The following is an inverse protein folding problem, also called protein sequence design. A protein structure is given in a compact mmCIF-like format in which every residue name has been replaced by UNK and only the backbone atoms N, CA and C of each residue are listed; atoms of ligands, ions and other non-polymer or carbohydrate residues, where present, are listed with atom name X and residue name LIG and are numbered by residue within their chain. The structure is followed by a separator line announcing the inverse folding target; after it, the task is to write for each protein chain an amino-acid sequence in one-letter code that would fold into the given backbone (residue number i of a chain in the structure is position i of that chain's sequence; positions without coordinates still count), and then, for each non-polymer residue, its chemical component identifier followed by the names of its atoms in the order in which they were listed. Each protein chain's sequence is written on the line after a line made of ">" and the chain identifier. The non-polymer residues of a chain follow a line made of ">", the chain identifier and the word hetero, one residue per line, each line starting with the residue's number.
data_IF_105815460287
#
_entry.id   IF_105815460287
#
_cell.length_a   1.000
_cell.length_b   1.000
_cell.length_c   1.000
_cell.angle_alpha   90.00
_cell.angle_beta   90.00
_cell.angle_gamma   90.00
#
_symmetry.space_group_name_H-M   'P 1'
#
loop_
_entity.id
_entity.type
_entity.pdbx_description
1 polymer ?
#
# COMPACT_ATOMS: atom_id res chain seq x y z
N UNK A 1 57.09 12.43 -7.98
CA UNK A 1 56.29 12.72 -6.73
C UNK A 1 54.39 12.01 -6.98
N UNK A 2 53.68 11.14 -7.35
CA UNK A 2 52.37 11.68 -7.74
C UNK A 2 52.03 10.61 -6.47
N UNK A 3 50.99 11.21 -5.51
CA UNK A 3 49.72 11.04 -5.09
C UNK A 3 48.63 9.78 -5.44
N UNK A 4 48.67 8.78 -5.59
CA UNK A 4 47.69 7.93 -5.74
C UNK A 4 46.80 7.97 -4.61
N UNK A 5 45.46 8.76 -5.06
CA UNK A 5 44.09 8.80 -4.37
C UNK A 5 43.37 7.62 -4.37
N UNK A 6 43.44 6.92 -2.79
CA UNK A 6 42.80 5.99 -2.52
C UNK A 6 41.39 5.90 -2.97
N UNK A 7 40.75 5.68 -3.58
CA UNK A 7 39.55 5.10 -3.50
C UNK A 7 38.28 4.81 -2.70
N UNK A 8 38.25 5.27 -1.75
CA UNK A 8 37.70 4.60 -0.39
C UNK A 8 36.27 3.89 -1.13
N UNK A 9 36.00 2.36 -1.29
CA UNK A 9 34.51 2.46 -1.53
C UNK A 9 33.80 1.73 -0.05
N UNK A 10 32.74 2.51 -0.14
CA UNK A 10 32.03 2.52 1.11
C UNK A 10 31.47 1.50 1.27
N UNK A 11 31.73 0.27 1.44
CA UNK A 11 30.86 -0.75 1.90
C UNK A 11 30.14 -0.44 2.67
N UNK A 12 28.77 -0.35 2.33
CA UNK A 12 27.47 0.10 2.85
C UNK A 12 26.92 -0.96 3.99
N UNK A 13 27.72 -0.94 5.04
CA UNK A 13 27.13 -2.36 5.94
C UNK A 13 25.68 -2.05 6.00
N UNK A 14 24.81 -3.36 4.95
CA UNK A 14 23.22 -3.68 5.26
C UNK A 14 23.19 -3.74 6.73
N UNK A 15 22.61 -2.90 7.58
CA UNK A 15 21.77 -2.77 8.86
C UNK A 15 21.07 -3.74 8.87
N UNK A 16 21.21 -4.82 9.44
CA UNK A 16 19.98 -5.96 9.60
C UNK A 16 18.76 -5.37 10.23
N UNK A 17 17.65 -4.95 9.52
CA UNK A 17 16.88 -4.41 10.28
C UNK A 17 15.55 -5.73 10.59
N UNK A 18 15.93 -5.53 12.57
CA UNK A 18 15.28 -6.31 13.04
C UNK A 18 13.58 -6.15 13.10
N UNK A 19 13.36 -6.98 12.22
CA UNK A 19 11.96 -6.88 11.92
C UNK A 19 10.92 -7.96 12.98
N UNK A 20 10.32 -7.25 13.97
CA UNK A 20 9.79 -7.78 14.78
C UNK A 20 8.45 -8.72 14.14
N UNK A 21 8.01 -10.23 14.78
CA UNK A 21 6.89 -10.76 13.93
C UNK A 21 6.41 -11.36 12.73
N UNK A 22 7.54 -10.81 11.90
CA UNK A 22 7.57 -10.79 10.28
C UNK A 22 6.84 -9.78 9.76
N UNK A 23 6.25 -8.59 10.22
CA UNK A 23 5.78 -7.60 9.56
C UNK A 23 6.95 -6.14 9.72
N UNK A 24 6.92 -5.68 8.56
CA UNK A 24 7.98 -4.21 8.27
C UNK A 24 6.71 -3.56 7.79
N UNK A 25 5.77 -2.55 8.62
CA UNK A 25 5.25 -1.83 8.08
C UNK A 25 5.57 -0.48 7.34
N UNK A 26 6.84 -0.46 7.59
CA UNK A 26 7.76 1.12 7.16
C UNK A 26 8.18 0.42 5.52
N UNK A 27 8.40 -0.52 5.27
CA UNK A 27 8.60 -1.29 4.19
C UNK A 27 7.31 -1.31 3.31
N UNK A 28 6.43 -2.10 3.86
CA UNK A 28 4.93 -2.35 3.41
C UNK A 28 4.60 -0.76 3.01
N UNK A 29 4.38 0.45 3.70
CA UNK A 29 3.81 1.85 3.30
C UNK A 29 5.15 2.16 2.34
N UNK A 30 6.46 1.97 1.94
CA UNK A 30 7.14 1.88 1.45
C UNK A 30 7.13 2.12 -0.03
N UNK A 31 6.78 0.56 -0.03
CA UNK A 31 6.51 -0.04 -1.65
C UNK A 31 5.23 0.58 -2.22
N UNK A 32 3.96 0.77 -1.72
CA UNK A 32 2.84 0.94 -1.90
C UNK A 32 2.55 2.22 -2.39
N UNK A 33 3.68 3.40 -1.70
CA UNK A 33 3.98 4.97 -2.42
C UNK A 33 4.55 4.86 -3.24
N UNK A 34 5.83 3.56 -3.68
CA UNK A 34 6.33 3.68 -4.34
C UNK A 34 5.47 2.80 -6.02
N UNK A 35 4.97 2.08 -6.12
CA UNK A 35 4.17 1.62 -6.61
C UNK A 35 2.70 2.59 -7.47
N UNK A 36 2.61 3.53 -6.61
CA UNK A 36 1.21 4.54 -6.82
C UNK A 36 2.08 5.80 -6.46
N UNK A 37 2.19 6.25 -7.64
CA UNK A 37 2.90 7.37 -7.81
C UNK A 37 1.92 8.47 -7.99
N UNK A 38 0.89 8.81 -7.16
CA UNK A 38 -0.28 9.51 -7.08
C UNK A 38 0.15 10.50 -5.78
N UNK A 39 0.94 10.12 -5.04
CA UNK A 39 1.47 10.67 -4.02
C UNK A 39 3.20 11.26 -3.94
N UNK A 40 3.91 11.87 -3.69
CA UNK A 40 5.25 11.84 -3.64
C UNK A 40 5.43 11.80 -1.97
N UNK A 41 6.69 10.94 -1.45
CA UNK A 41 6.88 10.76 -0.06
C UNK A 41 7.17 12.58 0.37
N UNK A 42 7.40 13.80 -0.18
CA UNK A 42 7.48 14.78 0.15
C UNK A 42 6.41 15.48 0.44
N UNK A 43 5.16 15.01 -0.50
CA UNK A 43 3.99 15.38 -0.45
C UNK A 43 3.50 14.88 0.56
N UNK A 44 3.51 13.95 1.07
CA UNK A 44 2.98 12.94 1.95
C UNK A 44 3.50 13.64 3.67
N UNK A 45 4.77 13.93 3.31
CA UNK A 45 5.56 14.17 4.93
C UNK A 45 4.85 15.29 4.80
N UNK A 46 4.52 16.17 4.40
CA UNK A 46 4.11 17.92 4.43
C UNK A 46 2.62 18.35 4.46
N UNK A 47 2.04 17.18 4.33
CA UNK A 47 0.75 16.81 5.21
C UNK A 47 0.78 16.19 6.16
N UNK A 48 1.09 15.02 6.76
CA UNK A 48 1.58 15.14 7.73
C UNK A 48 2.22 15.69 8.92
N UNK A 49 2.69 16.95 8.55
CA UNK A 49 3.63 17.42 8.97
C UNK A 49 5.03 16.85 9.72
N UNK A 50 5.55 15.82 9.50
CA UNK A 50 6.83 14.99 10.07
C UNK A 50 8.01 15.53 9.16
N UNK A 51 7.99 16.25 8.09
CA UNK A 51 8.86 16.51 7.43
C UNK A 51 9.60 15.13 6.75
N UNK A 52 10.53 15.72 5.53
CA UNK A 52 10.83 14.58 4.72
C UNK A 52 11.89 13.59 5.26
N UNK A 53 12.84 14.16 6.28
CA UNK A 53 13.89 13.59 7.14
C UNK A 53 12.77 12.16 8.16
N UNK A 54 11.82 13.02 8.97
CA UNK A 54 10.84 12.07 9.50
C UNK A 54 10.31 11.03 8.63
N UNK A 55 9.73 11.21 8.07
CA UNK A 55 9.01 10.92 6.94
C UNK A 55 10.62 9.46 6.42
N UNK A 56 11.53 9.74 6.05
CA UNK A 56 12.33 8.57 5.50
C UNK A 56 12.99 8.14 6.67
N UNK A 57 12.71 8.61 7.89
CA UNK A 57 13.18 7.69 9.41
C UNK A 57 12.24 6.59 9.53
N UNK A 58 10.89 6.49 9.50
CA UNK A 58 9.57 6.32 9.77
C UNK A 58 9.59 4.80 8.58
N UNK A 59 9.50 5.25 7.30
CA UNK A 59 9.72 4.24 5.91
C UNK A 59 10.76 3.41 6.16
N UNK A 60 12.07 3.38 6.81
CA UNK A 60 13.33 2.51 7.43
C UNK A 60 13.09 1.52 8.42
N UNK A 61 11.79 2.13 9.44
CA UNK A 61 11.41 1.56 10.76
C UNK A 61 10.65 0.40 10.71
N UNK A 62 10.76 -0.92 11.03
CA UNK A 62 9.45 -1.66 10.81
C UNK A 62 8.13 -1.72 11.38
N UNK A 63 8.08 -0.87 11.90
CA UNK A 63 7.36 -0.36 12.96
C UNK A 63 6.10 0.97 12.38
N UNK A 64 6.92 1.33 11.70
CA UNK A 64 6.65 2.83 10.86
C UNK A 64 6.55 4.08 12.01
N UNK A 65 5.99 4.05 12.83
CA UNK A 65 5.75 4.97 14.12
C UNK A 65 4.98 4.29 14.88
N UNK A 66 4.18 5.05 15.75
CA UNK A 66 2.83 4.95 16.65
C UNK A 66 1.42 4.31 15.62
N UNK A 67 0.96 3.68 16.50
CA UNK A 67 -0.62 3.09 15.89
C UNK A 67 -1.32 4.47 15.50
N UNK A 68 -1.40 5.38 15.84
CA UNK A 68 -1.70 6.64 15.12
C UNK A 68 -1.31 7.40 14.24
N UNK A 69 0.21 6.96 14.14
CA UNK A 69 1.06 7.34 12.80
C UNK A 69 0.46 6.38 11.70
N UNK A 70 0.05 5.00 12.00
CA UNK A 70 -0.19 4.17 10.92
C UNK A 70 -2.03 4.70 10.84
N UNK A 71 -2.94 4.64 11.02
CA UNK A 71 -4.15 5.46 11.39
C UNK A 71 -3.93 6.26 10.11
N UNK A 72 -3.05 7.68 10.43
CA UNK A 72 -3.30 8.67 9.77
C UNK A 72 -2.68 8.62 8.40
N UNK A 73 -1.63 7.58 8.10
CA UNK A 73 -1.28 7.35 6.81
C UNK A 73 -2.10 6.71 6.01
N UNK A 74 -3.19 5.65 6.48
CA UNK A 74 -3.91 4.71 5.98
C UNK A 74 -4.83 5.33 5.50
N UNK A 75 -5.54 6.35 6.15
CA UNK A 75 -6.63 7.14 5.90
C UNK A 75 -6.14 8.29 4.58
N UNK A 76 -5.12 8.82 5.11
CA UNK A 76 -4.20 9.76 3.84
C UNK A 76 -3.95 9.04 2.62
N UNK A 77 -3.60 7.78 2.40
CA UNK A 77 -3.15 6.92 1.23
C UNK A 77 -4.36 5.88 1.33
N UNK A 78 -5.60 6.35 1.68
CA UNK A 78 -6.71 5.03 1.58
C UNK A 78 -6.28 3.17 1.30
N UNK A 79 -5.93 3.47 2.25
CA UNK A 79 -5.01 1.88 2.23
C UNK A 79 -4.47 1.75 3.48
N UNK A 80 -5.88 0.49 3.71
CA UNK A 80 -5.64 -0.46 4.44
C UNK A 80 -4.17 -1.56 5.34
N UNK A 81 -2.88 -0.25 6.46
CA UNK A 81 -2.45 -1.37 6.75
C UNK A 81 -2.60 -1.43 8.68
N UNK A 82 -3.10 -1.65 8.86
CA UNK A 82 -3.88 -2.14 10.19
C UNK A 82 -4.44 -3.05 10.29
N UNK A 83 -4.63 -4.06 9.04
CA UNK A 83 -5.32 -5.55 9.28
C UNK A 83 -3.93 -6.21 9.21
N UNK A 84 -3.16 -5.40 9.15
CA UNK A 84 -1.48 -7.03 8.90
C UNK A 84 -1.47 -6.64 10.27
N UNK A 85 -1.77 -5.92 11.02
CA UNK A 85 -1.10 -5.55 12.18
C UNK A 85 -2.25 -6.78 13.40
N UNK A 86 -3.37 -6.43 13.07
CA UNK A 86 -4.61 -7.57 13.45
C UNK A 86 -4.16 -8.93 13.27
N UNK A 87 -3.82 -9.27 12.20
CA UNK A 87 -3.17 -10.44 11.90
C UNK A 87 -2.59 -11.11 12.87
N UNK A 88 -0.84 -10.26 12.69
CA UNK A 88 -0.31 -10.80 13.61
C UNK A 88 -0.58 -11.44 14.99
N UNK A 89 -1.54 -10.53 15.45
CA UNK A 89 -2.57 -10.79 16.86
C UNK A 89 -3.53 -12.07 17.02
N UNK A 90 -3.85 -12.25 15.69
CA UNK A 90 -4.52 -13.30 15.64
C UNK A 90 -3.99 -14.30 15.52
N UNK A 91 -2.64 -14.84 14.58
CA UNK A 91 -1.86 -15.78 14.67
C UNK A 91 -0.65 -16.01 15.60
N UNK A 92 -1.40 -15.45 17.11
CA UNK A 92 0.02 -15.60 17.71
C UNK A 92 1.68 -14.89 17.79
N UNK A 93 1.27 -13.68 17.04
CA UNK A 93 2.89 -13.16 16.49
C UNK A 93 3.28 -13.52 15.38
N UNK A 94 2.77 -13.98 14.65
CA UNK A 94 3.26 -14.58 13.15
C UNK A 94 2.79 -13.98 12.12
N UNK A 95 3.40 -12.70 11.40
CA UNK A 95 2.70 -12.24 10.10
C UNK A 95 2.97 -13.46 9.07
N UNK A 96 1.57 -13.58 8.34
CA UNK A 96 1.61 -14.55 7.28
C UNK A 96 1.03 -13.65 6.26
N UNK A 97 1.50 -13.30 4.93
CA UNK A 97 0.56 -12.68 4.11
C UNK A 97 0.01 -13.32 3.53
N UNK A 98 -1.27 -12.47 3.09
CA UNK A 98 -2.37 -13.94 2.84
C UNK A 98 -2.05 -14.63 1.19
N UNK A 99 -1.78 -15.24 1.15
CA UNK A 99 -1.76 -16.07 0.04
C UNK A 99 -2.69 -16.74 -0.81
N UNK A 100 -3.16 -16.47 -1.51
CA UNK A 100 -4.70 -16.62 -2.60
C UNK A 100 -3.94 -17.82 -3.06
N UNK A 101 -4.64 -19.15 -2.93
CA UNK A 101 -4.70 -19.80 -4.20
C UNK A 101 -4.22 -20.25 -5.52
N UNK A 102 -4.31 -20.31 -6.46
CA UNK A 102 -4.33 -19.99 -8.01
C UNK A 102 -6.00 -20.30 -8.50
N UNK A 103 -6.07 -21.60 -7.62
CA UNK A 103 -7.94 -21.54 -7.49
C UNK A 103 -8.99 -20.65 -7.64
N UNK A 104 -8.38 -20.26 -6.14
CA UNK A 104 -8.73 -19.09 -5.69
C UNK A 104 -8.99 -17.47 -6.37
N UNK A 105 -7.35 -17.32 -6.83
CA UNK A 105 -7.39 -15.83 -7.92
C UNK A 105 -8.48 -16.51 -9.28
N UNK A 106 -8.66 -17.42 -9.79
CA UNK A 106 -9.18 -17.75 -10.96
C UNK A 106 -11.11 -17.77 -10.79
N UNK A 107 -11.23 -18.58 -9.59
CA UNK A 107 -12.83 -17.90 -9.35
C UNK A 107 -12.96 -16.24 -8.81
N UNK A 108 -12.05 -15.87 -7.98
CA UNK A 108 -12.08 -14.38 -8.06
C UNK A 108 -12.21 -13.58 -9.61
N UNK A 109 -11.09 -13.78 -10.09
CA UNK A 109 -11.52 -13.83 -11.76
C UNK A 109 -12.66 -13.54 -12.31
N UNK A 110 -13.25 -14.94 -12.64
CA UNK A 110 -14.77 -15.02 -12.98
C UNK A 110 -15.47 -14.39 -12.60
N UNK A 111 -15.64 -14.27 -11.24
CA UNK A 111 -16.69 -13.76 -10.67
C UNK A 111 -16.64 -11.87 -10.98
N UNK A 112 -15.09 -11.55 -10.86
CA UNK A 112 -15.16 -10.07 -11.28
C UNK A 112 -15.50 -10.26 -12.70
N UNK A 113 -15.67 -10.63 -13.30
CA UNK A 113 -15.73 -10.82 -14.83
C UNK A 113 -17.71 -10.49 -14.97
N UNK A 114 -17.83 -11.56 -14.59
CA UNK A 114 -19.37 -12.02 -14.50
C UNK A 114 -19.82 -10.40 -13.46
N UNK A 115 -19.62 -9.92 -12.73
CA UNK A 115 -20.20 -8.49 -12.19
C UNK A 115 -20.03 -7.77 -13.15
N UNK A 116 -18.99 -7.36 -13.75
CA UNK A 116 -18.54 -6.67 -15.22
C UNK A 116 -19.77 -6.34 -15.62
N UNK A 117 -19.80 -7.84 -16.37
CA UNK A 117 -21.27 -7.62 -17.37
C UNK A 117 -22.79 -7.46 -17.01
N UNK A 118 -23.11 -7.94 -15.41
CA UNK A 118 -23.75 -7.57 -15.32
C UNK A 118 -24.41 -6.19 -15.09
N UNK A 119 -23.03 -5.48 -14.59
CA UNK A 119 -23.14 -4.01 -14.58
C UNK A 119 -23.40 -3.11 -15.71
N UNK A 120 -22.73 -3.54 -16.73
CA UNK A 120 -23.06 -2.83 -18.13
C UNK A 120 -24.34 -3.10 -19.00
N UNK A 121 -25.20 -4.38 -18.21
CA UNK A 121 -26.31 -4.63 -18.90
C UNK A 121 -26.92 -3.39 -17.80
N UNK A 122 -27.23 -3.58 -16.62
CA UNK A 122 -27.84 -2.48 -15.34
C UNK A 122 -27.61 -1.35 -16.87
N UNK A 123 -26.37 -0.84 -16.60
CA UNK A 123 -26.48 0.49 -17.22
C UNK A 123 -26.97 0.84 -18.37
N UNK A 124 -27.00 -0.01 -19.57
CA UNK A 124 -28.06 -0.13 -20.68
C UNK A 124 -29.21 -0.15 -20.59
N UNK A 125 -29.88 -0.45 -19.52
CA UNK A 125 -31.14 -0.25 -19.08
C UNK A 125 -31.50 0.21 -18.53
N UNK A 126 -30.76 0.92 -17.30
CA UNK A 126 -31.28 2.62 -17.03
C UNK A 126 -30.74 3.66 -18.11
N UNK A 127 -30.09 3.61 -19.39
CA UNK A 127 -29.81 4.62 -20.60
C UNK A 127 -30.87 4.65 -21.17
N UNK A 128 -31.52 3.36 -21.46
CA UNK A 128 -32.76 3.21 -22.25
C UNK A 128 -33.98 3.57 -21.46
N UNK A 129 -34.54 3.30 -20.22
CA UNK A 129 -35.28 4.04 -19.54
C UNK A 129 -35.46 5.42 -19.73
N UNK A 130 -34.03 6.23 -19.40
CA UNK A 130 -33.87 7.57 -19.81
C UNK A 130 -34.33 8.20 -20.92
N UNK A 131 -34.02 7.47 -21.68
CA UNK A 131 -34.53 8.17 -23.53
C UNK A 131 -36.19 7.69 -23.51
N UNK A 132 -36.49 7.12 -22.79
CA UNK A 132 -38.19 6.46 -22.69
C UNK A 132 -38.73 7.68 -21.93
N UNK A 133 -37.67 7.91 -20.83
CA UNK A 133 -38.89 8.92 -20.03
C UNK A 133 -38.37 10.38 -20.64
N UNK A 134 -37.48 10.77 -21.16
CA UNK A 134 -37.13 12.27 -21.93
C UNK A 134 -38.12 11.90 -23.08
N UNK A 135 -38.62 11.51 -23.84
CA UNK A 135 -39.05 11.27 -24.92
C UNK A 135 -40.78 10.91 -24.89
N UNK A 136 -41.22 10.90 -23.75
CA UNK A 136 -42.62 11.19 -23.35
C UNK A 136 -42.82 12.28 -22.75
N UNK A 137 -42.12 13.28 -22.58
CA UNK A 137 -42.65 15.06 -22.37
C UNK A 137 -43.27 15.38 -23.37
#
# INVERSE_FOLDING_TARGET
>A
MAKTKKERVSVKAEKKVNIKYGLDLGQMIHEYISNHPTWTQTEISDIIKIGRQGMSHRLRNPSYGTCYDIIEISILLQKDFITPMLEVIKNNGVYEPVRYSIEEVERLKADVALYKDLYERQKREVDLLHKVAEGKS
#
